data_IF_921135157718
#
_entry.id   IF_921135157718
#
_cell.length_a   1.000
_cell.length_b   1.000
_cell.length_c   1.000
_cell.angle_alpha   90.00
_cell.angle_beta   90.00
_cell.angle_gamma   90.00
#
_symmetry.space_group_name_H-M   'P 1'
#
loop_
_entity.id
_entity.type
_entity.pdbx_description
1 polymer ?
#
# COMPACT_ATOMS: atom_id res chain seq x y z
N UNK A 1 -3.18 -3.49 17.16
CA UNK A 1 -3.12 -3.56 15.68
C UNK A 1 -1.38 -3.56 16.11
N UNK A 2 -0.63 -2.04 16.65
CA UNK A 2 0.59 -2.48 16.49
C UNK A 2 1.10 -3.59 17.23
N UNK A 3 0.57 -3.82 18.67
CA UNK A 3 0.95 -5.19 19.61
C UNK A 3 1.05 -6.37 18.81
N UNK A 4 -0.37 -6.74 17.92
CA UNK A 4 -0.32 -8.40 17.59
C UNK A 4 0.75 -7.84 16.37
N UNK A 5 1.39 -7.09 15.26
CA UNK A 5 1.96 -6.96 14.58
C UNK A 5 3.32 -7.31 15.31
N UNK A 6 3.95 -6.36 16.09
CA UNK A 6 5.39 -6.57 16.74
C UNK A 6 4.95 -8.22 17.44
N UNK A 7 3.90 -8.94 17.97
CA UNK A 7 4.02 -9.80 18.54
C UNK A 7 4.67 -11.13 17.23
N UNK A 8 3.66 -10.78 16.54
CA UNK A 8 3.80 -11.68 15.16
C UNK A 8 5.19 -11.40 14.88
N UNK A 9 6.27 -10.34 14.55
CA UNK A 9 7.28 -10.22 14.42
C UNK A 9 8.31 -10.57 15.13
N UNK A 10 8.38 -10.30 16.45
CA UNK A 10 9.44 -11.01 17.53
C UNK A 10 9.22 -12.42 17.51
N UNK A 11 8.29 -13.30 17.32
CA UNK A 11 7.65 -14.36 18.17
C UNK A 11 7.72 -15.24 16.94
N UNK A 12 7.68 -15.24 15.71
CA UNK A 12 7.39 -16.02 14.45
C UNK A 12 8.63 -15.23 13.55
N UNK A 13 9.24 -14.91 13.93
CA UNK A 13 10.48 -13.71 12.92
C UNK A 13 10.05 -13.51 11.42
N UNK A 14 8.65 -12.58 11.56
CA UNK A 14 8.37 -12.62 10.43
C UNK A 14 9.05 -11.38 9.55
N UNK A 15 9.57 -11.31 8.28
CA UNK A 15 10.34 -10.41 7.85
C UNK A 15 9.36 -9.56 7.14
N UNK A 16 8.42 -9.49 7.20
CA UNK A 16 6.93 -8.44 6.43
C UNK A 16 5.77 -8.42 6.63
N UNK A 17 4.73 -7.58 6.36
CA UNK A 17 3.44 -7.30 6.72
C UNK A 17 2.91 -6.48 5.78
N UNK A 18 2.46 -7.59 4.73
CA UNK A 18 0.78 -6.79 3.56
C UNK A 18 -0.16 -6.08 4.38
N UNK A 19 -0.54 -4.85 4.12
CA UNK A 19 -2.16 -4.58 4.57
C UNK A 19 -2.79 -4.31 3.84
N UNK A 20 -3.70 -5.44 3.64
CA UNK A 20 -4.86 -5.24 2.53
C UNK A 20 -6.27 -4.02 3.03
N UNK A 21 -6.50 -3.15 2.22
CA UNK A 21 -6.94 -1.63 2.50
C UNK A 21 -6.49 -0.69 3.43
N UNK A 22 -5.65 -0.74 3.34
CA UNK A 22 -4.65 0.08 4.31
C UNK A 22 -5.18 1.27 4.31
N UNK A 23 -5.63 2.31 3.49
CA UNK A 23 -6.69 3.77 3.14
C UNK A 23 -8.02 2.90 4.21
N UNK A 24 -7.87 1.95 5.18
CA UNK A 24 -8.92 2.09 6.29
C UNK A 24 -8.37 2.54 7.57
N UNK A 25 -6.54 2.40 7.45
CA UNK A 25 -6.14 3.01 8.63
C UNK A 25 -5.46 4.71 8.86
N UNK A 26 -5.23 5.14 9.53
CA UNK A 26 -4.41 6.68 9.59
C UNK A 26 -3.16 6.26 9.22
N UNK A 27 -2.51 7.57 8.71
CA UNK A 27 -0.74 7.35 8.73
C UNK A 27 -0.25 7.69 9.98
N UNK A 28 -1.03 8.11 10.99
CA UNK A 28 -0.32 8.07 12.26
C UNK A 28 -0.06 6.85 12.64
N UNK A 29 -1.11 6.00 12.57
CA UNK A 29 -0.97 4.70 13.04
C UNK A 29 -0.19 3.85 12.61
N UNK A 30 -0.47 3.64 10.93
CA UNK A 30 0.62 2.78 10.21
C UNK A 30 2.22 3.21 10.41
N UNK A 31 2.42 4.95 10.62
CA UNK A 31 3.87 5.20 10.98
C UNK A 31 4.61 4.48 12.11
N UNK A 32 3.54 5.05 13.41
CA UNK A 32 3.99 3.95 14.48
C UNK A 32 4.36 2.39 14.44
N UNK A 33 3.27 1.91 13.68
CA UNK A 33 3.69 0.29 13.63
C UNK A 33 4.62 0.23 12.91
N UNK A 34 4.95 1.24 11.89
CA UNK A 34 6.35 0.46 10.70
C UNK A 34 7.53 1.19 12.05
N UNK A 35 7.44 2.13 12.61
CA UNK A 35 8.82 2.45 13.59
C UNK A 35 9.03 1.45 14.41
N UNK A 36 7.85 0.94 14.99
CA UNK A 36 7.81 -0.69 16.12
C UNK A 36 8.54 -1.66 15.51
N UNK A 37 7.80 -2.13 14.23
CA UNK A 37 8.31 -2.71 13.73
C UNK A 37 9.95 -2.73 13.66
N UNK A 38 10.29 -1.77 13.03
CA UNK A 38 11.96 -1.44 12.44
C UNK A 38 12.68 -1.87 13.62
N UNK A 39 12.07 -1.45 15.21
CA UNK A 39 12.99 -1.81 16.25
C UNK A 39 13.03 -3.47 16.81
N UNK A 40 12.32 -4.32 16.37
CA UNK A 40 12.55 -5.56 16.06
C UNK A 40 13.76 -6.44 14.84
N UNK A 41 13.11 -5.93 13.72
CA UNK A 41 13.60 -6.43 12.60
C UNK A 41 14.10 -4.49 11.78
N UNK A 42 14.89 -4.32 11.64
CA UNK A 42 15.21 -3.06 10.80
C UNK A 42 15.03 -3.30 9.20
N UNK A 43 15.35 -4.60 8.79
CA UNK A 43 14.85 -5.15 7.33
C UNK A 43 13.63 -4.93 7.15
N UNK A 44 13.17 -5.45 8.13
CA UNK A 44 11.10 -5.50 7.86
C UNK A 44 10.87 -4.51 6.71
N UNK A 45 9.75 -5.33 6.42
CA UNK A 45 9.19 -4.78 5.15
C UNK A 45 7.61 -4.11 4.87
N UNK A 46 7.32 -3.32 5.41
CA UNK A 46 5.68 -2.84 5.22
C UNK A 46 5.15 -2.29 4.28
N UNK A 47 3.93 -2.71 3.65
CA UNK A 47 3.20 -2.17 2.46
C UNK A 47 1.92 -2.41 2.68
N UNK A 48 1.15 -1.95 2.04
CA UNK A 48 -0.32 -2.09 1.40
C UNK A 48 -1.00 -1.47 0.73
N UNK A 49 -2.44 -1.73 0.12
CA UNK A 49 -3.24 -1.40 -0.50
C UNK A 49 -3.65 0.07 0.04
N UNK A 50 -3.04 1.08 -1.06
CA UNK A 50 -3.61 2.40 -0.72
C UNK A 50 -4.75 3.19 -1.13
N UNK A 51 -5.89 1.98 -1.07
CA UNK A 51 -7.58 2.39 -1.37
C UNK A 51 -8.20 1.49 0.31
N UNK A 52 -9.45 2.42 0.39
CA UNK A 52 -10.69 2.25 1.41
C UNK A 52 -11.52 1.43 0.59
N UNK A 53 -11.51 1.16 -0.37
CA UNK A 53 -12.89 0.02 -1.03
C UNK A 53 -14.22 1.33 -0.47
N UNK A 54 -14.53 2.94 -0.62
CA UNK A 54 -15.53 3.54 -0.43
C UNK A 54 -15.53 3.70 0.75
N UNK A 55 -14.83 3.12 1.75
CA UNK A 55 -15.61 2.19 3.32
C UNK A 55 -14.88 2.95 4.26
N UNK A 56 -13.72 4.28 4.27
CA UNK A 56 -13.35 5.04 5.21
C UNK A 56 -14.31 6.11 5.72
N UNK A 57 -14.49 5.85 7.36
CA UNK A 57 -14.95 6.99 8.10
C UNK A 57 -13.76 8.26 8.19
N UNK A 58 -12.51 8.01 7.65
CA UNK A 58 -11.33 8.79 7.79
C UNK A 58 -11.71 9.71 6.89
N UNK A 59 -11.25 11.55 7.06
CA UNK A 59 -10.88 12.95 6.25
C UNK A 59 -9.35 11.85 5.40
N UNK A 60 -9.87 12.67 4.57
CA UNK A 60 -9.03 12.72 3.13
C UNK A 60 -7.77 12.53 3.40
N UNK A 61 -7.09 13.48 4.45
CA UNK A 61 -6.03 13.75 4.77
C UNK A 61 -5.49 13.00 5.95
N UNK A 62 -6.19 12.23 6.57
CA UNK A 62 -5.39 11.68 7.57
C UNK A 62 -5.26 9.81 6.90
N UNK A 63 -6.18 9.34 6.14
CA UNK A 63 -6.47 8.21 5.94
C UNK A 63 -4.77 7.76 5.19
N UNK A 64 -4.41 6.72 5.03
CA UNK A 64 -3.02 6.30 4.81
C UNK A 64 -3.59 5.80 3.01
N UNK A 65 -4.37 6.60 2.49
CA UNK A 65 -4.08 6.50 0.68
C UNK A 65 -3.16 7.06 0.25
N UNK A 66 -3.15 6.72 -1.41
CA UNK A 66 -2.04 6.27 -2.38
C UNK A 66 -1.68 8.27 -2.75
N UNK A 67 -3.10 9.26 -2.39
CA UNK A 67 -2.48 10.66 -2.66
C UNK A 67 -1.68 11.40 -1.05
N UNK A 68 -2.20 10.47 0.12
CA UNK A 68 -1.03 11.11 1.10
C UNK A 68 0.15 9.98 0.97
N UNK A 69 0.94 9.86 -0.08
CA UNK A 69 2.41 8.84 0.37
C UNK A 69 2.91 9.59 0.81
N UNK A 70 3.82 10.82 0.51
CA UNK A 70 4.37 11.70 1.08
C UNK A 70 4.61 12.10 2.39
N UNK A 71 3.53 11.22 3.13
CA UNK A 71 3.32 11.60 4.88
C UNK A 71 3.61 10.14 5.10
N UNK A 72 3.95 8.88 4.08
CA UNK A 72 4.62 7.49 5.01
C UNK A 72 5.83 7.62 5.33
N UNK A 73 6.03 6.87 6.34
CA UNK A 73 7.34 6.84 6.73
C UNK A 73 7.47 5.14 7.33
N UNK A 74 8.58 4.93 6.43
CA UNK A 74 9.41 3.45 6.21
C UNK A 74 8.23 2.48 6.20
N UNK A 75 7.31 2.68 5.03
CA UNK A 75 6.36 1.64 4.42
C UNK A 75 5.73 2.19 3.15
N UNK A 76 5.39 1.15 2.45
CA UNK A 76 5.34 1.22 0.81
C UNK A 76 3.81 1.15 0.76
N UNK A 77 3.52 1.87 -1.11
CA UNK A 77 2.29 1.25 -1.42
C UNK A 77 2.32 0.94 -2.44
N UNK A 78 1.21 -0.17 -2.91
CA UNK A 78 1.02 -0.31 -4.35
C UNK A 78 1.15 0.85 -5.51
N UNK A 79 1.37 0.98 -6.75
CA UNK A 79 0.73 1.97 -7.36
C UNK A 79 0.41 1.55 -8.51
N UNK A 80 -1.02 1.21 -8.97
CA UNK A 80 -2.21 0.93 -9.35
C UNK A 80 -2.03 1.63 -11.19
N UNK A 81 -1.15 3.37 -10.93
CA UNK A 81 -0.87 3.82 -12.33
C UNK A 81 -0.29 3.39 -12.70
N UNK A 82 1.40 2.71 -11.90
CA UNK A 82 2.41 1.91 -12.91
C UNK A 82 1.91 0.94 -13.16
N UNK A 83 0.89 0.09 -12.54
CA UNK A 83 0.24 -1.25 -13.38
C UNK A 83 -0.16 -0.73 -14.31
N UNK A 84 -1.31 -0.31 -14.43
CA UNK A 84 -2.50 0.05 -15.61
C UNK A 84 -1.97 0.91 -16.52
N UNK A 85 -0.43 1.77 -16.35
CA UNK A 85 -0.11 1.78 -17.85
C UNK A 85 1.09 0.56 -18.62
N UNK A 86 1.64 -0.02 -17.65
CA UNK A 86 1.93 -2.00 -18.08
C UNK A 86 1.17 -2.41 -18.68
N UNK A 87 0.49 -3.02 -17.76
CA UNK A 87 -0.56 -3.88 -18.03
C UNK A 87 -2.37 -3.79 -18.05
N UNK A 88 -2.54 -2.31 -18.40
CA UNK A 88 -4.21 -2.36 -18.26
C UNK A 88 -4.97 -3.32 -18.46
N UNK A 89 -5.29 -4.06 -17.21
CA UNK A 89 -6.33 -5.36 -17.39
C UNK A 89 -7.32 -4.88 -17.44
N UNK A 90 -8.20 -5.72 -17.81
CA UNK A 90 -10.05 -5.36 -17.97
C UNK A 90 -10.64 -6.08 -16.73
N UNK A 91 -9.75 -5.60 -15.75
CA UNK A 91 -11.04 -5.94 -14.08
C UNK A 91 -12.29 -5.18 -14.19
N UNK A 92 -12.39 -4.27 -14.98
CA UNK A 92 -13.82 -3.53 -15.37
C UNK A 92 -14.34 -4.15 -16.55
N UNK A 93 -14.14 -5.12 -17.09
CA UNK A 93 -14.56 -5.88 -18.32
C UNK A 93 -14.45 -4.84 -19.72
N UNK A 94 -13.65 -3.92 -19.54
CA UNK A 94 -12.96 -3.70 -20.86
C UNK A 94 -11.84 -3.78 -21.22
N UNK A 95 -11.55 -4.33 -22.38
CA UNK A 95 -10.16 -4.54 -23.09
C UNK A 95 -9.09 -3.86 -23.07
N UNK A 96 -9.13 -2.83 -22.44
CA UNK A 96 -7.98 -1.98 -22.21
C UNK A 96 -6.47 -2.03 -22.13
N UNK A 97 -6.01 -1.50 -23.11
CA UNK A 97 -4.30 -2.16 -23.69
C UNK A 97 -3.38 -1.35 -22.86
N UNK A 98 -2.63 -1.54 -22.28
CA UNK A 98 -1.31 -1.54 -21.40
C UNK A 98 0.09 -1.64 -22.64
N UNK A 99 1.06 -0.67 -22.27
CA UNK A 99 2.43 -0.92 -23.00
C UNK A 99 2.40 -2.35 -23.33
N UNK A 100 2.44 -3.02 -22.61
CA UNK A 100 2.76 -4.51 -22.87
C UNK A 100 1.81 -5.14 -24.01
N UNK A 101 0.74 -4.80 -23.77
CA UNK A 101 -0.12 -5.64 -24.70
C UNK A 101 -0.86 -4.77 -25.51
N UNK A 102 -0.11 -3.82 -26.24
CA UNK A 102 0.05 -3.28 -27.59
C UNK A 102 -1.04 -1.95 -27.24
N UNK A 103 -0.58 -0.90 -26.71
CA UNK A 103 -1.07 0.03 -26.54
C UNK A 103 0.07 1.51 -26.66
N UNK A 104 -0.36 1.86 -27.73
CA UNK A 104 0.25 2.61 -28.55
C UNK A 104 0.27 4.29 -27.35
N UNK A 105 -0.54 4.70 -26.62
CA UNK A 105 -1.39 5.33 -26.15
C UNK A 105 -1.03 5.21 -24.38
N UNK A 106 -0.05 4.53 -24.28
CA UNK A 106 -0.38 4.24 -22.52
C UNK A 106 1.47 4.78 -22.19
N UNK A 107 2.14 5.84 -22.96
CA UNK A 107 3.64 5.43 -23.16
C UNK A 107 3.56 7.05 -22.33
N UNK A 108 3.12 7.02 -21.17
CA UNK A 108 3.28 8.34 -20.18
C UNK A 108 3.17 7.46 -18.95
N UNK A 109 4.14 7.21 -18.16
CA UNK A 109 4.49 7.01 -16.71
C UNK A 109 4.38 8.57 -15.81
#
# INVERSE_FOLDING_TARGET
>A
MIDSTAFWAKEYKLGGFRFDLMALHDIETMNLLTAKLKTINEGIVVYGEPWDAGGSSLTGNFAAKQTNGNRFEGYGQFNDQARDALIKSGMNGKADKGWVNNSTSAASP
#
